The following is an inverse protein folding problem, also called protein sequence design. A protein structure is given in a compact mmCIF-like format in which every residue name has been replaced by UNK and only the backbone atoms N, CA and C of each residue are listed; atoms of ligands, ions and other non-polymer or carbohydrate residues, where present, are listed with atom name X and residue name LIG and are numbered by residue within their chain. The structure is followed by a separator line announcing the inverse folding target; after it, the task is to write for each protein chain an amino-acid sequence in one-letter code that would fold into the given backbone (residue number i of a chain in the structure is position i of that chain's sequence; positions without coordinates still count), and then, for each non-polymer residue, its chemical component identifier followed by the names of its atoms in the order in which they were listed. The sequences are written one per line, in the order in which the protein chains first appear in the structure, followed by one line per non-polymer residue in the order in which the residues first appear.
data_IF_467984297528
#
_entry.id   IF_467984297528
#
_cell.length_a   1.000
_cell.length_b   1.000
_cell.length_c   1.000
_cell.angle_alpha   90.00
_cell.angle_beta   90.00
_cell.angle_gamma   90.00
#
_symmetry.space_group_name_H-M   'P 1'
#
loop_
_entity.id
_entity.type
_entity.pdbx_description
1 polymer ?
#
# COMPACT_ATOMS: atom_id res chain seq x y z
N UNK A 1 -8.62 29.85 1.69
CA UNK A 1 -8.36 28.60 1.97
C UNK A 1 -8.65 27.62 0.38
N UNK A 2 -7.63 26.88 0.05
CA UNK A 2 -7.92 26.61 -0.86
C UNK A 2 -7.95 25.35 -0.92
N UNK A 3 -9.09 24.78 -1.51
CA UNK A 3 -9.44 23.39 -1.83
C UNK A 3 -8.90 22.99 -3.18
N UNK A 4 -7.93 22.22 -2.77
CA UNK A 4 -7.00 21.27 -2.87
C UNK A 4 -8.12 19.68 -4.00
N UNK A 5 -8.14 20.35 -5.34
CA UNK A 5 -8.99 19.17 -6.01
C UNK A 5 -8.23 18.09 -6.28
N UNK A 6 -9.12 16.89 -6.02
CA UNK A 6 -8.98 15.83 -5.80
C UNK A 6 -8.66 15.44 -7.28
N UNK A 7 -7.37 15.31 -7.98
CA UNK A 7 -7.03 14.40 -8.96
C UNK A 7 -7.22 13.32 -9.33
N UNK A 8 -8.03 12.43 -9.95
CA UNK A 8 -7.66 11.02 -9.26
C UNK A 8 -6.52 10.19 -9.35
N UNK A 9 -6.22 9.96 -8.42
CA UNK A 9 -5.12 9.29 -8.09
C UNK A 9 -5.36 8.09 -8.52
N UNK A 10 -4.28 7.35 -8.95
CA UNK A 10 -3.74 6.13 -8.79
C UNK A 10 -4.45 5.30 -8.28
N UNK A 11 -5.21 3.84 -8.40
CA UNK A 11 -5.81 3.28 -7.53
C UNK A 11 -5.06 2.01 -7.00
N UNK A 12 -5.09 1.58 -5.44
CA UNK A 12 -3.80 0.55 -4.90
C UNK A 12 -4.26 -0.40 -5.41
N UNK A 13 -3.56 -1.41 -5.80
CA UNK A 13 -3.54 -2.56 -6.21
C UNK A 13 -4.10 -3.60 -5.53
N UNK A 14 -3.73 -3.21 -4.36
CA UNK A 14 -3.81 -4.22 -3.22
C UNK A 14 -4.07 -3.45 -1.89
N UNK A 15 -4.58 -3.96 -1.31
CA UNK A 15 -4.73 -3.43 0.69
C UNK A 15 -4.25 -4.18 1.22
N UNK A 16 -3.89 -4.38 1.97
CA UNK A 16 -3.74 -5.15 3.59
C UNK A 16 -4.38 -4.36 4.82
N UNK A 17 -4.95 -4.96 5.53
CA UNK A 17 -5.39 -4.32 6.65
C UNK A 17 -5.19 -5.01 8.10
N UNK A 18 -4.98 -4.27 9.13
CA UNK A 18 -5.34 -4.95 10.47
C UNK A 18 -5.79 -4.35 11.13
N UNK A 19 -7.03 -4.57 11.44
CA UNK A 19 -7.81 -3.56 12.85
C UNK A 19 -7.67 -2.30 11.82
N UNK A 20 -7.05 -0.97 12.77
CA UNK A 20 -7.51 0.12 11.91
C UNK A 20 -5.91 0.18 11.11
N UNK A 21 -4.96 -0.17 11.41
CA UNK A 21 -4.25 0.02 10.05
C UNK A 21 -4.14 -0.75 9.04
N UNK A 22 -3.36 -0.22 7.93
CA UNK A 22 -3.34 -0.53 6.53
C UNK A 22 -1.95 -0.26 5.56
N UNK A 23 -2.05 -1.34 4.74
CA UNK A 23 -0.34 -0.87 4.01
C UNK A 23 -1.53 -1.25 2.40
N UNK A 24 -1.86 -0.04 1.91
CA UNK A 24 -1.82 0.08 0.49
C UNK A 24 -0.85 -0.29 -0.39
N UNK A 25 -0.85 -1.20 -1.51
CA UNK A 25 0.25 -1.14 -2.08
C UNK A 25 0.02 -0.49 -3.79
N UNK A 26 1.06 -0.28 -4.13
CA UNK A 26 1.01 0.37 -5.45
C UNK A 26 1.63 0.12 -6.65
N UNK A 27 1.24 -0.28 -7.95
CA UNK A 27 2.25 -0.52 -8.81
C UNK A 27 2.38 0.70 -9.57
N UNK A 28 3.60 0.86 -9.67
CA UNK A 28 4.17 2.94 -10.30
C UNK A 28 5.25 2.70 -11.06
N UNK A 29 5.41 3.10 -12.18
CA UNK A 29 6.17 3.12 -13.29
C UNK A 29 7.62 4.65 -13.46
N UNK A 30 8.59 4.38 -12.84
CA UNK A 30 9.79 5.73 -12.48
C UNK A 30 9.84 6.36 -14.00
N UNK A 31 11.00 7.45 -13.94
CA UNK A 31 11.17 8.20 -15.63
C UNK A 31 11.78 7.40 -16.43
N UNK A 32 12.28 6.33 -16.21
CA UNK A 32 12.90 5.45 -16.73
C UNK A 32 12.47 4.39 -17.82
N UNK A 33 10.93 4.00 -16.82
CA UNK A 33 9.80 3.06 -17.12
C UNK A 33 9.96 2.03 -16.39
N UNK A 34 11.18 1.95 -15.65
CA UNK A 34 11.04 0.55 -14.88
C UNK A 34 9.89 0.70 -13.96
N UNK A 35 9.15 -0.69 -14.22
CA UNK A 35 8.32 -0.70 -13.05
C UNK A 35 7.95 -1.08 -11.77
N UNK A 36 7.77 -0.71 -10.72
CA UNK A 36 7.71 -1.20 -9.49
C UNK A 36 6.49 -1.15 -8.64
N UNK A 37 6.74 -2.08 -7.56
CA UNK A 37 5.98 -1.90 -6.49
C UNK A 37 6.29 -1.03 -5.29
N UNK A 38 5.05 -0.37 -4.57
CA UNK A 38 5.30 0.06 -3.46
C UNK A 38 4.29 0.27 -2.60
N UNK A 39 4.40 0.28 -1.68
CA UNK A 39 3.41 0.36 -0.47
C UNK A 39 3.34 2.04 0.51
N UNK A 40 1.95 2.59 0.89
CA UNK A 40 2.06 3.41 2.10
C UNK A 40 1.13 3.04 2.88
N UNK A 41 1.69 3.13 4.42
CA UNK A 41 0.82 3.01 5.14
C UNK A 41 -0.04 4.13 5.89
N UNK A 42 -1.25 3.85 6.29
CA UNK A 42 -2.28 4.59 7.04
C UNK A 42 -2.84 3.73 7.63
N UNK A 43 -3.60 4.48 9.17
CA UNK A 43 -4.52 4.04 10.14
C UNK A 43 -5.60 5.28 9.79
N UNK A 44 -6.82 4.06 10.33
CA UNK A 44 -7.89 4.97 10.06
C UNK A 44 -8.16 5.50 11.71
N UNK A 45 -9.00 6.71 11.92
CA UNK A 45 -9.42 6.83 13.07
C UNK A 45 -11.11 7.43 12.74
N UNK A 46 -11.56 7.99 13.75
CA UNK A 46 -13.06 8.25 14.25
C UNK A 46 -12.97 9.23 15.40
N UNK A 47 -13.07 10.27 15.09
CA UNK A 47 -13.58 11.76 15.98
C UNK A 47 -14.95 11.02 16.66
N UNK A 48 -15.00 10.77 18.14
CA UNK A 48 -16.13 10.81 19.08
C UNK A 48 -16.97 11.73 19.04
N UNK A 49 -16.46 12.95 18.94
CA UNK A 49 -17.12 13.92 18.85
C UNK A 49 -18.09 14.66 17.84
N UNK A 50 -17.77 14.01 16.54
CA UNK A 50 -18.48 14.55 15.94
C UNK A 50 -18.55 13.85 14.04
N UNK A 51 -18.06 12.54 14.62
CA UNK A 51 -18.55 10.83 14.19
C UNK A 51 -17.58 10.92 12.87
N UNK A 52 -16.80 11.91 12.48
CA UNK A 52 -16.34 12.16 11.37
C UNK A 52 -14.70 11.24 11.12
N UNK A 53 -14.91 10.87 10.02
CA UNK A 53 -13.71 9.76 10.16
C UNK A 53 -12.77 10.01 8.98
N UNK A 54 -11.42 9.69 9.04
CA UNK A 54 -10.12 10.35 8.18
C UNK A 54 -9.40 8.82 8.41
N UNK A 55 -8.07 9.47 7.74
CA UNK A 55 -6.85 8.29 7.91
C UNK A 55 -5.36 9.15 8.22
N UNK A 56 -5.13 8.57 9.23
CA UNK A 56 -3.38 9.72 9.57
C UNK A 56 -2.01 8.28 8.93
N UNK A 57 -1.20 9.31 8.48
CA UNK A 57 0.57 8.61 8.60
C UNK A 57 1.13 8.27 9.95
N UNK A 58 0.16 8.57 11.26
CA UNK A 58 1.46 8.70 12.64
C UNK A 58 0.34 7.82 13.24
N UNK A 59 1.37 6.72 13.97
CA UNK A 59 0.48 5.05 14.60
C UNK A 59 1.21 5.36 15.97
N UNK A 60 0.08 4.78 16.96
CA UNK A 60 0.40 4.79 18.09
C UNK A 60 1.14 3.68 18.69
N UNK A 61 1.72 3.53 19.99
CA UNK A 61 2.82 2.49 20.63
C UNK A 61 1.63 1.10 19.95
N UNK A 62 0.44 1.15 20.77
CA UNK A 62 -0.27 0.43 20.72
C UNK A 62 -0.95 -0.63 18.99
N UNK A 63 -0.24 0.35 18.37
CA UNK A 63 -0.44 -0.46 16.88
C UNK A 63 0.95 -1.44 16.63
N UNK A 64 1.77 -1.44 17.45
CA UNK A 64 3.09 -2.00 16.51
C UNK A 64 3.10 -3.12 16.30
N UNK A 65 2.10 -4.04 16.50
CA UNK A 65 1.61 -5.50 16.57
C UNK A 65 0.89 -5.46 14.98
N UNK A 66 0.02 -4.93 15.10
CA UNK A 66 -0.93 -4.72 13.90
C UNK A 66 -0.17 -4.06 12.53
N UNK A 67 0.67 -3.12 12.92
CA UNK A 67 1.59 -2.02 12.15
C UNK A 67 2.91 -3.34 11.67
N UNK A 68 3.32 -3.64 12.17
CA UNK A 68 3.93 -5.38 11.81
C UNK A 68 3.32 -6.16 11.11
N UNK A 69 2.37 -6.78 11.26
CA UNK A 69 1.57 -7.75 10.63
C UNK A 69 1.19 -7.41 8.94
N UNK A 70 0.93 -5.87 8.92
CA UNK A 70 0.86 -5.06 7.40
C UNK A 70 1.78 -5.12 6.61
N UNK A 71 3.02 -5.00 7.35
CA UNK A 71 4.51 -4.69 6.50
C UNK A 71 4.89 -5.90 6.46
N UNK A 72 4.99 -6.51 7.16
CA UNK A 72 5.46 -8.30 6.16
C UNK A 72 4.55 -8.84 5.59
N UNK A 73 3.19 -8.67 5.52
CA UNK A 73 2.03 -9.16 4.37
C UNK A 73 2.62 -8.18 3.10
N UNK A 74 2.08 -6.92 3.22
CA UNK A 74 2.45 -6.18 2.04
C UNK A 74 3.65 -6.60 1.04
N UNK A 75 5.11 -6.38 2.45
CA UNK A 75 6.26 -7.02 1.85
C UNK A 75 6.21 -8.50 0.57
N UNK A 76 6.07 -9.25 1.95
CA UNK A 76 5.87 -10.46 1.10
C UNK A 76 4.69 -10.13 -0.35
N UNK A 77 3.53 -9.86 -0.17
CA UNK A 77 2.61 -9.80 -1.57
C UNK A 77 3.45 -9.44 -2.48
N UNK A 78 4.45 -7.88 -2.43
CA UNK A 78 5.44 -7.28 -3.15
C UNK A 78 6.44 -8.54 -3.73
N UNK A 79 6.96 -9.32 -2.79
CA UNK A 79 8.19 -10.04 -3.55
C UNK A 79 7.55 -11.17 -4.16
N UNK A 80 6.41 -11.93 -3.39
CA UNK A 80 5.22 -12.66 -4.84
C UNK A 80 5.13 -12.38 -6.05
N UNK A 81 4.85 -10.93 -6.49
CA UNK A 81 4.28 -10.65 -7.73
C UNK A 81 6.19 -10.46 -8.28
N UNK A 82 7.07 -9.88 -7.71
CA UNK A 82 7.94 -10.11 -8.91
C UNK A 82 8.27 -11.07 -9.02
N UNK A 83 8.77 -12.30 -7.41
CA UNK A 83 9.10 -13.76 -8.09
C UNK A 83 8.14 -14.30 -9.46
N UNK A 84 7.16 -13.99 -9.10
CA UNK A 84 5.67 -14.80 -10.34
C UNK A 84 7.04 -13.88 -11.89
N UNK A 85 6.77 -12.66 -11.70
CA UNK A 85 7.28 -11.75 -13.15
C UNK A 85 8.37 -12.08 -13.45
N UNK A 86 9.19 -12.65 -12.77
CA UNK A 86 11.12 -12.93 -13.00
C UNK A 86 10.68 -14.41 -13.69
N UNK A 87 9.62 -15.31 -13.34
CA UNK A 87 9.47 -16.54 -14.08
C UNK A 87 8.97 -16.69 -15.65
N UNK A 88 8.23 -15.35 -15.17
CA UNK A 88 7.42 -15.76 -17.03
C UNK A 88 8.14 -15.02 -17.86
N UNK A 89 9.46 -14.36 -17.70
CA UNK A 89 10.39 -13.89 -18.61
C UNK A 89 11.51 -15.05 -19.00
N UNK A 90 11.57 -16.05 -18.13
CA UNK A 90 12.52 -16.82 -18.43
C UNK A 90 11.99 -18.36 -18.85
N UNK A 91 10.40 -18.10 -18.88
CA UNK A 91 9.72 -19.37 -19.85
C UNK A 91 10.11 -18.47 -21.06
N UNK A 92 10.01 -17.49 -21.50
CA UNK A 92 8.98 -16.97 -22.57
C UNK A 92 9.93 -17.05 -23.60
N UNK A 93 11.49 -17.19 -23.02
CA UNK A 93 12.94 -17.06 -23.78
C UNK A 93 13.18 -18.15 -24.52
N UNK A 94 12.63 -18.98 -23.64
CA UNK A 94 12.84 -20.78 -24.17
C UNK A 94 12.75 -21.65 -25.10
N UNK A 95 11.10 -20.79 -25.80
CA UNK A 95 10.43 -21.47 -27.00
C UNK A 95 10.70 -20.98 -28.79
#
# INVERSE_FOLDING_TARGET
METQTKKGGEKPIKTVRKGAIAASIWKRQGPNGFEYFDFSLSRSWKAKSSGKEGYSPNFFHNNADELSQVVLEAASWIASQQASSQAQVFGATSA
#
